data_IF_202909579851
#
_entry.id   IF_202909579851
#
_cell.length_a   1.000
_cell.length_b   1.000
_cell.length_c   1.000
_cell.angle_alpha   90.00
_cell.angle_beta   90.00
_cell.angle_gamma   90.00
#
_symmetry.space_group_name_H-M   'P 1'
#
loop_
_entity.id
_entity.type
_entity.pdbx_description
1 polymer ?
#
# COMPACT_ATOMS: atom_id res chain seq x y z
N UNK A 1 49.17 13.66 -8.71
CA UNK A 1 48.53 12.64 -7.82
C UNK A 1 48.31 13.31 -6.33
N UNK A 2 46.86 13.63 -5.62
CA UNK A 2 46.97 14.21 -4.53
C UNK A 2 46.69 13.15 -3.81
N UNK A 3 47.15 12.63 -2.48
CA UNK A 3 46.99 12.28 -1.62
C UNK A 3 46.12 12.62 -0.29
N UNK A 4 45.14 12.34 -0.07
CA UNK A 4 44.39 12.96 1.79
C UNK A 4 44.83 12.98 2.85
N UNK A 5 45.70 12.10 2.89
CA UNK A 5 46.45 11.80 3.98
C UNK A 5 48.46 11.63 3.55
N UNK A 6 49.26 12.42 4.38
CA UNK A 6 50.59 12.40 4.45
C UNK A 6 50.87 10.69 4.82
N UNK A 7 51.98 10.44 4.11
CA UNK A 7 52.46 8.85 3.72
C UNK A 7 52.88 8.31 5.11
N UNK A 8 53.36 9.13 6.08
CA UNK A 8 53.61 8.70 7.52
C UNK A 8 51.91 8.65 8.02
N UNK A 9 51.53 8.85 7.99
CA UNK A 9 49.33 8.11 8.20
C UNK A 9 49.04 7.11 8.21
N UNK A 10 49.15 6.58 6.63
CA UNK A 10 48.79 5.11 6.38
C UNK A 10 48.39 4.45 7.22
N UNK A 11 49.16 3.77 8.13
CA UNK A 11 48.76 3.08 9.18
C UNK A 11 47.73 3.08 10.48
N UNK A 12 47.42 4.46 10.14
CA UNK A 12 46.13 5.03 10.98
C UNK A 12 44.79 5.54 10.42
N UNK A 13 44.90 5.56 9.04
CA UNK A 13 43.75 6.21 8.24
C UNK A 13 43.06 5.85 7.04
N UNK A 14 42.21 5.45 6.60
CA UNK A 14 42.19 4.52 5.01
C UNK A 14 42.36 5.82 4.10
N UNK A 15 43.18 5.81 3.65
CA UNK A 15 43.33 7.18 2.78
C UNK A 15 42.83 6.81 1.52
N UNK A 16 42.02 7.88 0.79
CA UNK A 16 41.15 7.49 -0.47
C UNK A 16 41.91 8.51 -1.51
N UNK A 17 41.61 7.81 -2.65
CA UNK A 17 42.11 8.69 -4.01
C UNK A 17 41.09 9.30 -4.70
N UNK A 18 41.25 10.57 -5.30
CA UNK A 18 40.02 10.99 -5.78
C UNK A 18 40.81 11.30 -7.36
N UNK A 19 40.32 10.13 -8.17
CA UNK A 19 40.63 9.88 -9.69
C UNK A 19 39.37 10.85 -10.77
N UNK A 20 40.11 11.95 -11.13
CA UNK A 20 38.95 12.45 -11.76
C UNK A 20 38.83 11.33 -13.15
N UNK A 21 38.21 10.46 -13.17
CA UNK A 21 37.26 9.66 -14.19
C UNK A 21 36.35 9.94 -15.05
N UNK A 22 36.18 10.24 -16.33
CA UNK A 22 35.13 10.45 -17.48
C UNK A 22 33.91 9.32 -16.85
N UNK A 23 33.29 9.90 -15.38
CA UNK A 23 32.21 9.26 -15.57
C UNK A 23 30.89 9.11 -16.96
N UNK A 24 31.29 8.21 -17.43
CA UNK A 24 30.13 8.14 -18.42
C UNK A 24 29.02 7.67 -17.95
N UNK A 25 27.77 8.81 -17.82
CA UNK A 25 26.57 8.62 -17.57
C UNK A 25 25.82 7.23 -17.31
N UNK A 26 26.37 5.90 -17.41
CA UNK A 26 25.86 4.91 -17.29
C UNK A 26 25.25 5.57 -15.63
N UNK A 27 23.99 5.16 -15.32
CA UNK A 27 23.40 5.64 -13.92
C UNK A 27 23.86 4.58 -13.29
N UNK A 28 24.29 4.61 -11.93
CA UNK A 28 24.54 3.73 -11.20
C UNK A 28 23.76 2.89 -10.77
N UNK A 29 23.32 1.22 -11.64
CA UNK A 29 22.43 0.87 -11.27
C UNK A 29 22.80 -0.22 -10.13
N UNK A 30 22.32 0.41 -9.12
CA UNK A 30 22.54 0.43 -7.29
C UNK A 30 21.32 -1.16 -7.43
N UNK A 31 22.05 -2.65 -7.15
CA UNK A 31 21.41 -3.58 -6.58
C UNK A 31 20.29 -3.27 -5.83
N UNK A 32 19.13 -3.26 -6.04
CA UNK A 32 17.62 -2.98 -5.45
C UNK A 32 16.65 -4.76 -5.72
N UNK A 33 16.43 -4.88 -4.79
CA UNK A 33 15.17 -5.80 -4.85
C UNK A 33 14.01 -4.96 -3.44
N UNK A 34 12.95 -5.70 -3.88
CA UNK A 34 11.56 -4.82 -2.97
C UNK A 34 10.76 -6.15 -2.71
N UNK A 35 10.61 -6.24 -1.60
CA UNK A 35 9.71 -7.17 -0.72
C UNK A 35 8.55 -6.87 -0.64
N UNK A 36 7.28 -7.37 -1.18
CA UNK A 36 6.04 -6.96 -0.16
C UNK A 36 5.68 -7.92 0.52
N UNK A 37 4.85 -7.44 1.43
CA UNK A 37 4.19 -8.45 2.37
C UNK A 37 3.13 -7.81 3.31
N UNK A 38 1.86 -8.61 2.43
CA UNK A 38 0.29 -8.68 2.66
C UNK A 38 -0.23 -9.56 2.79
N UNK A 39 -1.64 -9.29 2.46
CA UNK A 39 -2.40 -10.63 2.18
C UNK A 39 -3.28 -10.69 1.42
N UNK A 40 -3.26 -12.33 1.09
CA UNK A 40 -4.18 -12.94 -0.31
C UNK A 40 -5.68 -12.69 0.11
N UNK A 41 -6.41 -12.77 -1.24
CA UNK A 41 -7.71 -12.70 -0.69
C UNK A 41 -8.26 -14.13 0.14
N UNK A 42 -9.51 -14.55 0.65
CA UNK A 42 -9.58 -15.64 1.26
C UNK A 42 -10.02 -16.44 0.32
N UNK A 43 -10.31 -16.15 -0.45
CA UNK A 43 -10.65 -17.82 -1.53
C UNK A 43 -9.21 -18.26 -2.30
N UNK A 44 -8.11 -17.49 -1.88
CA UNK A 44 -6.71 -18.29 -2.13
C UNK A 44 -6.07 -18.99 -0.77
N UNK A 45 -6.60 -18.24 0.32
CA UNK A 45 -5.64 -18.69 1.51
C UNK A 45 -5.95 -20.09 2.05
N UNK A 46 -6.92 -21.45 0.91
CA UNK A 46 -6.64 -22.62 1.72
C UNK A 46 -5.50 -23.21 1.02
N UNK A 47 -4.69 -23.01 -0.34
CA UNK A 47 -3.93 -23.34 -1.19
C UNK A 47 -2.62 -22.25 -1.00
N UNK A 48 -2.61 -20.91 -0.35
CA UNK A 48 -1.70 -20.47 -0.51
C UNK A 48 -0.36 -20.95 -0.05
N UNK A 49 0.95 -20.45 -1.12
CA UNK A 49 2.21 -20.59 -0.79
C UNK A 49 2.99 -19.72 -0.41
N UNK A 50 3.02 -19.45 1.03
CA UNK A 50 3.53 -18.74 1.48
C UNK A 50 4.90 -18.32 1.57
N UNK A 51 5.59 -19.10 0.37
CA UNK A 51 6.70 -19.04 0.22
C UNK A 51 6.70 -17.86 -0.52
N UNK A 52 8.33 -16.90 -0.70
CA UNK A 52 8.55 -15.60 -1.37
C UNK A 52 8.49 -16.05 -2.96
N UNK A 53 7.79 -15.32 -3.57
CA UNK A 53 7.86 -15.38 -5.29
C UNK A 53 7.93 -14.05 -6.24
N UNK A 54 8.77 -14.14 -7.16
CA UNK A 54 9.19 -13.15 -7.58
C UNK A 54 7.82 -12.64 -8.62
N UNK A 55 7.52 -11.96 -8.68
CA UNK A 55 6.26 -11.32 -9.67
C UNK A 55 6.55 -10.13 -10.54
N UNK A 56 6.05 -10.72 -11.70
CA UNK A 56 6.91 -9.38 -13.24
C UNK A 56 5.72 -8.78 -13.73
N UNK A 57 4.25 -8.43 -13.02
CA UNK A 57 3.31 -7.96 -13.37
C UNK A 57 2.14 -7.91 -12.15
N UNK A 58 0.83 -6.66 -12.22
CA UNK A 58 -0.06 -6.74 -11.48
C UNK A 58 -0.83 -7.97 -11.68
N UNK A 59 -1.02 -8.51 -13.06
CA UNK A 59 -1.74 -9.33 -13.29
C UNK A 59 -1.17 -10.90 -12.56
N UNK A 60 0.07 -11.33 -12.85
CA UNK A 60 0.57 -12.40 -12.01
C UNK A 60 -0.01 -12.47 -10.79
N UNK A 61 0.08 -11.30 -9.91
CA UNK A 61 -0.17 -10.76 -8.97
C UNK A 61 -1.82 -11.34 -8.71
N UNK A 62 -2.08 -10.69 -9.34
CA UNK A 62 -4.27 -11.28 -8.96
C UNK A 62 -4.34 -12.47 -9.29
N UNK A 63 -3.60 -13.25 -10.27
CA UNK A 63 -3.88 -15.19 -10.51
C UNK A 63 -2.92 -15.61 -9.43
N UNK A 64 -2.04 -15.36 -8.84
CA UNK A 64 -1.67 -16.01 -7.20
C UNK A 64 -2.51 -15.44 -6.53
N UNK A 65 -2.56 -14.44 -5.74
CA UNK A 65 -3.30 -14.05 -4.60
C UNK A 65 -4.55 -13.21 -4.73
N UNK A 66 -4.91 -13.32 -5.71
CA UNK A 66 -6.43 -13.12 -5.95
C UNK A 66 -6.52 -11.24 -6.44
N UNK A 67 -7.41 -10.97 -7.23
CA UNK A 67 -7.48 -9.64 -7.82
C UNK A 67 -8.43 -9.26 -6.58
N UNK A 68 -8.34 -7.90 -6.22
CA UNK A 68 -8.73 -6.64 -5.18
C UNK A 68 -7.58 -7.41 -3.42
N UNK A 69 -6.43 -7.96 -4.08
CA UNK A 69 -6.16 -8.30 -2.06
C UNK A 69 -5.92 -7.50 -1.80
N UNK A 70 -4.69 -6.88 -0.94
CA UNK A 70 -4.08 -6.19 -0.87
C UNK A 70 -2.38 -6.14 -1.27
N UNK A 71 -2.26 -7.49 -1.75
CA UNK A 71 -0.95 -7.60 -2.62
C UNK A 71 -1.29 -7.18 -4.10
N UNK A 72 -2.45 -7.21 -4.66
CA UNK A 72 -2.93 -7.11 -6.19
C UNK A 72 -3.04 -5.86 -6.17
N UNK A 73 -3.39 -4.80 -5.26
CA UNK A 73 -3.13 -3.11 -5.34
C UNK A 73 -1.92 -2.66 -4.86
N UNK A 74 -1.56 -3.31 -4.19
CA UNK A 74 0.06 -2.81 -3.97
C UNK A 74 1.04 -3.35 -5.51
N UNK A 75 0.87 -4.48 -5.57
CA UNK A 75 1.42 -4.79 -7.07
C UNK A 75 0.89 -4.25 -8.44
N UNK A 76 -0.62 -3.34 -8.66
CA UNK A 76 -0.98 -2.66 -9.60
C UNK A 76 0.03 -1.02 -9.50
N UNK A 77 0.26 -0.84 -8.70
CA UNK A 77 0.94 0.58 -8.32
C UNK A 77 2.94 0.18 -8.38
N UNK A 78 3.29 -1.02 -8.34
CA UNK A 78 4.43 -1.29 -7.89
C UNK A 78 5.00 -1.76 -9.54
N UNK A 79 3.94 -2.31 -10.13
CA UNK A 79 4.40 -2.58 -11.79
C UNK A 79 3.01 -2.80 -12.93
N UNK A 80 2.66 -1.34 -13.03
CA UNK A 80 1.41 -1.02 -14.09
C UNK A 80 1.64 -1.23 -14.83
N UNK A 81 0.22 -0.92 -15.62
CA UNK A 81 0.71 -1.78 -16.78
C UNK A 81 1.15 -0.80 -18.21
N UNK A 82 0.63 0.87 -17.78
CA UNK A 82 0.76 1.99 -18.70
C UNK A 82 0.97 2.92 -17.87
N UNK A 83 2.24 2.71 -16.82
CA UNK A 83 2.92 3.87 -16.34
C UNK A 83 3.97 3.43 -15.66
N UNK A 84 4.95 4.47 -15.52
CA UNK A 84 6.07 4.08 -14.83
C UNK A 84 5.83 3.21 -13.52
N UNK A 85 6.18 2.08 -13.16
CA UNK A 85 6.74 1.59 -11.84
C UNK A 85 7.93 1.40 -11.83
N UNK A 86 8.44 0.26 -10.73
CA UNK A 86 9.79 0.35 -9.98
C UNK A 86 10.69 0.07 -11.10
N UNK A 87 10.33 0.12 -12.90
CA UNK A 87 10.92 -0.50 -13.81
C UNK A 87 11.57 -1.96 -13.39
N UNK A 88 12.99 -2.48 -13.91
CA UNK A 88 13.67 -3.74 -13.92
C UNK A 88 14.08 -4.00 -12.29
N UNK A 89 13.32 -3.06 -11.26
CA UNK A 89 13.68 -3.70 -9.96
C UNK A 89 12.84 -4.89 -9.10
N UNK A 90 13.40 -6.33 -8.77
CA UNK A 90 13.03 -7.49 -8.50
C UNK A 90 12.03 -6.99 -7.50
N UNK A 91 10.47 -7.51 -7.60
CA UNK A 91 9.34 -7.90 -6.32
C UNK A 91 9.06 -8.76 -6.66
N UNK A 92 9.41 -9.16 -4.68
CA UNK A 92 9.15 -10.60 -3.61
C UNK A 92 8.26 -10.29 -3.32
N UNK A 93 6.58 -11.24 -3.74
CA UNK A 93 5.85 -11.23 -2.62
C UNK A 93 6.16 -12.46 -1.51
N UNK A 94 5.60 -11.97 -0.40
CA UNK A 94 5.46 -12.75 1.00
C UNK A 94 4.44 -12.76 1.32
N UNK A 95 3.20 -13.40 1.15
CA UNK A 95 2.06 -13.73 1.30
C UNK A 95 2.18 -14.35 2.66
N UNK A 96 0.65 -13.09 3.30
CA UNK A 96 0.39 -13.42 4.82
C UNK A 96 -0.98 -14.69 4.77
N UNK A 97 -0.84 -15.72 5.62
CA UNK A 97 -2.26 -16.18 5.82
C UNK A 97 -2.80 -15.24 7.07
N UNK A 98 -4.29 -15.33 7.01
CA UNK A 98 -5.01 -14.50 8.13
C UNK A 98 -5.79 -15.98 8.76
N UNK A 99 -5.34 -16.26 10.09
CA UNK A 99 -5.95 -17.32 10.51
C UNK A 99 -6.79 -16.19 11.70
N UNK A 100 -8.39 -16.62 12.06
CA UNK A 100 -8.66 -16.19 13.02
C UNK A 100 -9.24 -14.90 12.68
N UNK A 101 -8.94 -14.10 11.52
CA UNK A 101 -9.34 -12.56 11.06
C UNK A 101 -11.16 -12.63 10.51
N UNK A 102 -11.58 -11.80 11.07
CA UNK A 102 -12.77 -11.50 9.96
C UNK A 102 -12.33 -10.40 9.04
N UNK A 103 -13.50 -10.47 7.92
CA UNK A 103 -14.02 -9.57 7.03
C UNK A 103 -14.32 -8.01 7.26
N UNK A 104 -14.54 -7.06 6.68
CA UNK A 104 -15.56 -6.20 6.80
C UNK A 104 -16.41 -6.51 5.99
N UNK A 105 -17.39 -5.97 6.56
CA UNK A 105 -18.75 -6.33 6.06
C UNK A 105 -19.99 -5.01 5.80
N UNK A 106 -19.94 -4.40 4.82
CA UNK A 106 -20.94 -2.97 4.64
C UNK A 106 -22.03 -3.37 3.82
N UNK A 107 -22.90 -2.57 3.81
CA UNK A 107 -24.66 -2.43 2.79
C UNK A 107 -24.64 -1.50 2.69
N UNK A 108 -25.00 -1.41 1.33
CA UNK A 108 -25.92 -0.80 0.48
C UNK A 108 -27.07 -0.53 0.50
N UNK A 109 -28.13 0.00 1.24
CA UNK A 109 -29.57 -0.09 1.26
C UNK A 109 -30.23 1.30 -0.04
N UNK A 110 -30.55 0.64 -0.70
CA UNK A 110 -31.68 1.56 -1.46
C UNK A 110 -32.89 2.36 -1.27
N UNK A 111 -33.40 3.44 -0.87
CA UNK A 111 -34.96 3.17 -0.39
C UNK A 111 -35.43 4.76 -1.79
N UNK A 112 -36.82 4.33 -2.12
CA UNK A 112 -37.33 5.55 -3.20
C UNK A 112 -37.47 4.46 -4.13
N UNK A 113 -38.06 5.20 -5.29
CA UNK A 113 -38.77 4.14 -6.97
C UNK A 113 -37.64 5.72 -7.60
N UNK A 114 -37.20 4.74 -8.84
CA UNK A 114 -36.33 5.95 -9.76
C UNK A 114 -37.49 6.47 -11.02
N UNK A 115 -37.10 7.99 -10.44
CA UNK A 115 -38.18 8.89 -10.99
C UNK A 115 -37.83 9.29 -12.46
N UNK A 116 -36.26 9.42 -12.96
CA UNK A 116 -36.22 9.48 -14.08
C UNK A 116 -34.98 8.30 -14.57
N UNK A 117 -34.06 8.50 -16.01
CA UNK A 117 -33.27 7.59 -16.21
C UNK A 117 -32.14 8.34 -15.80
N UNK A 118 -31.05 7.59 -15.74
CA UNK A 118 -29.42 8.05 -15.07
C UNK A 118 -28.76 7.10 -14.68
N UNK A 119 -27.49 7.64 -13.80
CA UNK A 119 -26.31 7.07 -13.35
C UNK A 119 -26.04 7.69 -12.04
N UNK A 120 -25.65 6.76 -11.18
CA UNK A 120 -25.15 6.73 -10.29
C UNK A 120 -23.79 6.00 -9.84
N UNK A 121 -22.76 6.68 -9.27
CA UNK A 121 -21.26 5.75 -9.31
C UNK A 121 -20.93 5.41 -8.06
N UNK A 122 -20.81 4.15 -7.30
CA UNK A 122 -20.22 3.76 -6.40
C UNK A 122 -18.70 4.27 -6.04
N UNK A 123 -18.11 4.57 -4.95
CA UNK A 123 -16.87 5.18 -5.03
C UNK A 123 -16.41 3.60 -3.39
N UNK A 124 -15.73 2.82 -3.95
CA UNK A 124 -14.88 2.26 -3.06
C UNK A 124 -13.19 2.77 -2.67
N UNK A 125 -13.32 3.21 -1.40
CA UNK A 125 -11.66 3.76 -1.12
C UNK A 125 -11.58 4.70 -1.94
N UNK A 126 -12.70 5.75 -2.24
CA UNK A 126 -12.20 6.80 -2.64
C UNK A 126 -12.30 6.66 -4.41
N UNK A 127 -12.23 5.55 -4.83
CA UNK A 127 -12.27 4.84 -6.26
C UNK A 127 -13.83 4.79 -7.35
N UNK A 128 -13.62 5.27 -8.24
CA UNK A 128 -15.33 4.92 -8.94
C UNK A 128 -15.04 3.48 -9.21
N UNK A 129 -13.76 3.36 -9.81
CA UNK A 129 -13.08 1.82 -10.61
C UNK A 129 -11.59 1.69 -10.89
N UNK A 130 -11.61 0.61 -10.92
CA UNK A 130 -10.35 -0.13 -11.08
C UNK A 130 -10.00 -1.08 -12.02
N UNK A 131 -8.97 -0.45 -13.23
CA UNK A 131 -8.00 -1.03 -14.29
C UNK A 131 -9.29 -1.19 -15.16
N UNK A 132 -9.80 0.12 -15.12
CA UNK A 132 -10.87 1.14 -16.54
C UNK A 132 -11.78 0.59 -16.24
N UNK A 133 -12.87 -0.71 -15.34
CA UNK A 133 -13.75 -1.04 -14.98
C UNK A 133 -14.35 -0.07 -14.04
N UNK A 134 -15.79 0.51 -13.99
CA UNK A 134 -16.19 1.29 -13.37
C UNK A 134 -17.50 0.98 -12.64
N UNK A 135 -17.51 1.30 -11.27
CA UNK A 135 -18.70 0.84 -10.32
C UNK A 135 -20.09 2.07 -10.68
N UNK A 136 -20.37 1.96 -12.45
CA UNK A 136 -21.64 2.48 -12.32
C UNK A 136 -23.04 1.76 -11.99
N UNK A 137 -23.86 2.76 -11.85
CA UNK A 137 -25.46 1.53 -11.42
C UNK A 137 -26.36 2.86 -12.34
N UNK A 138 -26.88 2.23 -13.73
CA UNK A 138 -27.63 2.34 -14.09
C UNK A 138 -28.84 2.77 -13.77
N UNK A 139 -29.34 3.48 -13.98
CA UNK A 139 -31.12 3.68 -13.09
C UNK A 139 -32.33 3.90 -14.47
N UNK A 140 -33.33 3.13 -14.49
CA UNK A 140 -34.33 3.37 -15.47
C UNK A 140 -35.21 3.72 -14.49
N UNK A 141 -35.97 4.45 -15.31
CA UNK A 141 -37.71 4.66 -14.57
C UNK A 141 -38.34 3.91 -14.26
N UNK A 142 -39.02 3.56 -12.56
CA UNK A 142 -39.50 2.77 -12.44
C UNK A 142 -38.99 1.81 -11.39
N UNK A 143 -37.56 1.33 -11.75
CA UNK A 143 -36.46 0.56 -11.47
C UNK A 143 -37.30 0.41 -10.03
N UNK A 144 -37.43 -0.62 -9.44
CA UNK A 144 -37.70 -0.81 -7.95
C UNK A 144 -36.53 -1.01 -7.05
N UNK A 145 -36.57 -1.22 -5.64
CA UNK A 145 -35.14 -1.09 -4.56
C UNK A 145 -34.50 -2.55 -5.06
N UNK A 146 -35.10 -3.52 -5.37
CA UNK A 146 -34.77 -5.13 -5.59
C UNK A 146 -33.70 -4.84 -6.56
N UNK A 147 -34.32 -4.26 -8.13
CA UNK A 147 -33.45 -3.78 -9.10
C UNK A 147 -32.56 -3.07 -9.35
N UNK A 148 -32.47 -1.61 -8.19
CA UNK A 148 -31.58 -1.38 -7.96
C UNK A 148 -30.16 -2.45 -7.07
N UNK A 149 -30.70 -2.65 -5.89
CA UNK A 149 -29.56 -3.87 -5.43
C UNK A 149 -29.38 -5.23 -6.20
N UNK A 150 -29.66 -5.40 -7.23
CA UNK A 150 -29.19 -6.13 -8.32
C UNK A 150 -28.46 -5.24 -9.46
N UNK A 151 -28.25 -4.45 -9.56
CA UNK A 151 -27.75 -3.23 -10.37
C UNK A 151 -26.58 -3.24 -9.87
N UNK A 152 -26.60 -2.92 -8.36
CA UNK A 152 -25.33 -2.55 -7.30
C UNK A 152 -24.38 -3.68 -7.18
N UNK A 153 -24.94 -5.14 -7.09
CA UNK A 153 -24.37 -6.39 -7.11
C UNK A 153 -23.70 -6.63 -8.08
N UNK A 154 -23.90 -6.17 -9.81
CA UNK A 154 -23.42 -6.41 -10.86
C UNK A 154 -22.57 -5.20 -11.42
N UNK A 155 -23.03 -4.38 -11.21
CA UNK A 155 -21.65 -3.07 -11.02
C UNK A 155 -20.62 -3.16 -10.25
N UNK A 156 -20.36 -4.03 -9.60
CA UNK A 156 -19.71 -4.18 -7.76
C UNK A 156 -18.82 -5.48 -8.30
N UNK A 157 -19.15 -6.81 -8.85
CA UNK A 157 -18.77 -7.71 -9.34
C UNK A 157 -17.91 -8.18 -10.59
N UNK A 158 -18.77 -7.35 -11.38
CA UNK A 158 -18.04 -7.08 -12.77
C UNK A 158 -16.37 -6.42 -12.90
N UNK A 159 -16.42 -5.52 -12.03
CA UNK A 159 -15.29 -4.82 -11.64
C UNK A 159 -13.96 -6.06 -10.90
N UNK A 160 -12.91 -6.79 -11.80
CA UNK A 160 -12.06 -8.05 -11.28
C UNK A 160 -11.45 -7.56 -10.26
N UNK A 161 -10.82 -6.66 -10.43
CA UNK A 161 -9.60 -5.94 -9.19
C UNK A 161 -10.45 -5.00 -8.35
N UNK A 162 -12.15 -5.30 -7.81
CA UNK A 162 -12.71 -4.46 -6.90
C UNK A 162 -12.09 -5.19 -5.54
N UNK A 163 -11.83 -4.73 -4.51
CA UNK A 163 -11.64 -5.61 -3.20
C UNK A 163 -12.70 -5.42 -2.73
N UNK A 164 -13.64 -5.55 -2.69
CA UNK A 164 -14.84 -6.39 -2.26
C UNK A 164 -15.61 -7.18 -3.51
N UNK A 165 -16.52 -8.32 -2.62
CA UNK A 165 -17.42 -8.68 -3.17
C UNK A 165 -18.66 -8.61 -2.62
N UNK A 166 -20.04 -8.11 -3.69
CA UNK A 166 -21.59 -7.92 -3.47
C UNK A 166 -22.01 -8.97 -3.46
N UNK A 167 -22.99 -9.10 -2.90
CA UNK A 167 -24.17 -9.96 -2.55
C UNK A 167 -25.73 -9.13 -2.44
N UNK A 168 -26.63 -10.01 -2.99
CA UNK A 168 -28.21 -9.27 -3.02
C UNK A 168 -28.71 -9.76 -2.55
N UNK A 169 -29.40 -9.18 -1.22
CA UNK A 169 -30.26 -9.71 -0.49
C UNK A 169 -32.15 -8.82 -0.90
N UNK A 170 -32.33 -8.72 -1.98
CA UNK A 170 -33.05 -7.80 -2.79
C UNK A 170 -33.63 -6.27 -1.93
N UNK A 171 -33.11 -6.06 -1.10
CA UNK A 171 -33.42 -4.96 -0.41
C UNK A 171 -32.25 -4.10 -0.01
N UNK A 172 -31.34 -4.85 0.42
CA UNK A 172 -29.79 -3.99 0.57
C UNK A 172 -28.72 -4.97 -0.35
N UNK A 173 -27.48 -4.81 -0.83
CA UNK A 173 -26.15 -5.19 -1.33
C UNK A 173 -25.40 -5.03 -0.31
N UNK A 174 -24.92 -6.32 0.27
CA UNK A 174 -23.71 -6.77 0.94
C UNK A 174 -22.90 -6.61 0.72
N UNK A 175 -21.81 -5.83 1.01
CA UNK A 175 -20.31 -5.88 0.56
C UNK A 175 -19.37 -6.09 1.41
N UNK A 176 -18.90 -7.32 1.13
CA UNK A 176 -17.85 -8.18 1.75
C UNK A 176 -16.85 -7.69 1.23
N UNK A 177 -15.14 -7.47 1.89
CA UNK A 177 -14.10 -7.29 1.46
C UNK A 177 -13.55 -9.09 1.63
N UNK A 178 -12.60 -8.89 0.46
CA UNK A 178 -11.69 -10.17 -0.23
C UNK A 178 -11.50 -11.04 0.48
N UNK A 179 -10.83 -9.71 1.70
CA UNK A 179 -9.30 -10.60 2.49
C UNK A 179 -10.64 -10.05 3.69
N UNK A 180 -9.25 -10.78 4.92
CA UNK A 180 -9.84 -11.03 6.24
C UNK A 180 -8.22 -9.80 6.73
N UNK A 181 -8.70 -9.46 7.94
CA UNK A 181 -8.01 -8.82 8.50
C UNK A 181 -8.08 -7.13 9.28
N UNK A 182 -7.50 -6.76 10.24
CA UNK A 182 -7.63 -4.96 10.18
C UNK A 182 -7.17 -4.24 9.09
N UNK A 183 -6.48 -4.51 8.61
CA UNK A 183 -6.29 -3.88 6.74
C UNK A 183 -7.62 -3.57 6.36
N UNK A 184 -8.38 -5.07 6.26
CA UNK A 184 -10.37 -4.60 5.65
C UNK A 184 -11.04 -3.89 6.41
N UNK A 185 -10.58 -3.27 7.69
CA UNK A 185 -11.44 -2.19 8.15
C UNK A 185 -11.27 -0.86 7.52
N UNK A 186 -10.35 -0.39 7.12
CA UNK A 186 -9.83 0.82 6.21
C UNK A 186 -10.90 1.00 4.78
N UNK A 187 -11.62 -0.16 4.40
CA UNK A 187 -12.43 -0.18 3.28
C UNK A 187 -13.49 0.52 3.82
N UNK A 188 -13.63 1.59 3.03
CA UNK A 188 -14.82 2.29 2.63
C UNK A 188 -15.60 3.03 1.56
N UNK A 189 -17.21 2.72 1.64
CA UNK A 189 -18.11 2.74 0.49
C UNK A 189 -18.81 3.97 0.48
N UNK A 190 -18.58 4.91 -0.63
CA UNK A 190 -19.60 5.53 -0.94
C UNK A 190 -20.94 5.26 -2.39
N UNK A 191 -21.63 6.19 -2.20
CA UNK A 191 -22.75 6.27 -3.69
C UNK A 191 -22.44 7.36 -3.78
N UNK A 192 -22.23 8.39 -4.83
CA UNK A 192 -22.51 9.54 -5.64
C UNK A 192 -23.44 9.68 -6.46
N UNK A 193 -24.42 10.60 -6.35
CA UNK A 193 -25.67 10.87 -6.94
C UNK A 193 -25.95 11.77 -8.06
N UNK A 194 -24.58 12.39 -7.97
CA UNK A 194 -23.96 13.76 -8.67
C UNK A 194 -25.11 14.71 -8.72
N UNK A 195 -25.49 15.29 -8.98
CA UNK A 195 -26.44 16.51 -9.36
C UNK A 195 -28.34 16.10 -8.70
N UNK A 196 -28.47 15.12 -9.19
CA UNK A 196 -29.65 14.71 -8.76
C UNK A 196 -29.88 13.33 -8.28
N UNK A 197 -30.70 13.26 -7.48
CA UNK A 197 -30.97 11.74 -6.86
C UNK A 197 -31.96 10.52 -8.00
N UNK A 198 -32.70 11.04 -8.89
CA UNK A 198 -33.16 10.50 -9.49
C UNK A 198 -34.63 9.57 -8.50
N UNK A 199 -34.65 10.47 -7.47
CA UNK A 199 -35.64 9.75 -6.26
C UNK A 199 -35.39 8.93 -5.59
N UNK A 200 -33.79 8.63 -5.47
CA UNK A 200 -33.14 7.07 -4.85
C UNK A 200 -32.45 8.11 -3.60
N UNK A 201 -32.46 7.52 -2.71
CA UNK A 201 -31.10 7.86 -1.94
C UNK A 201 -30.56 6.42 -1.25
N UNK A 202 -29.40 6.56 -0.33
CA UNK A 202 -28.45 5.06 -0.43
C UNK A 202 -28.49 5.59 1.18
N UNK A 203 -28.30 4.73 2.02
CA UNK A 203 -27.22 4.27 3.51
C UNK A 203 -26.61 3.35 3.30
N UNK A 204 -25.71 3.51 3.34
CA UNK A 204 -24.40 2.97 3.77
C UNK A 204 -24.13 2.85 5.29
N UNK A 205 -24.04 1.43 5.60
CA UNK A 205 -23.49 1.12 6.80
C UNK A 205 -22.33 -0.66 7.10
N UNK A 206 -21.95 -0.06 7.86
CA UNK A 206 -20.47 -1.41 8.88
C UNK A 206 -21.75 -2.54 9.68
N UNK A 207 -21.34 -3.18 8.72
CA UNK A 207 -22.21 -4.55 10.26
C UNK A 207 -21.17 -5.30 10.48
N UNK A 208 -20.13 -5.70 9.77
CA UNK A 208 -18.81 -6.21 10.48
C UNK A 208 -17.51 -5.54 10.54
N UNK A 209 -16.97 -5.45 11.55
CA UNK A 209 -15.56 -4.89 11.43
C UNK A 209 -14.54 -6.02 10.67
N UNK A 210 -13.61 -5.67 9.94
CA UNK A 210 -12.24 -6.21 9.81
C UNK A 210 -11.24 -6.14 11.46
N UNK A 211 -10.90 -7.52 11.61
CA UNK A 211 -9.98 -7.60 12.51
C UNK A 211 -8.90 -9.20 12.48
N UNK A 212 -7.71 -8.83 13.45
CA UNK A 212 -6.78 -9.58 13.18
C UNK A 212 -5.56 -9.44 12.48
N UNK A 213 -4.61 -9.50 12.99
CA UNK A 213 -3.12 -9.18 12.20
C UNK A 213 -2.32 -10.39 12.19
N UNK A 214 -1.92 -11.05 11.13
CA UNK A 214 -0.49 -12.33 10.73
C UNK A 214 0.72 -11.49 11.58
N UNK A 215 0.85 -12.93 12.10
CA UNK A 215 2.94 -12.75 12.39
C UNK A 215 3.47 -12.83 11.06
N UNK A 216 4.30 -11.82 10.74
CA UNK A 216 5.22 -11.94 9.79
C UNK A 216 6.74 -12.42 9.73
N UNK A 217 7.03 -13.17 11.13
CA UNK A 217 8.15 -13.46 11.05
C UNK A 217 8.52 -14.62 9.72
N UNK A 218 7.42 -15.50 9.99
CA UNK A 218 7.96 -16.64 8.75
C UNK A 218 8.33 -16.16 7.37
N UNK A 219 7.52 -14.24 7.12
CA UNK A 219 8.03 -13.87 5.70
C UNK A 219 9.39 -13.39 6.19
N UNK A 220 9.90 -12.49 7.32
CA UNK A 220 11.39 -12.05 7.45
C UNK A 220 11.99 -13.49 7.52
N UNK A 221 11.99 -14.46 7.93
CA UNK A 221 12.74 -15.61 8.19
C UNK A 221 13.20 -15.98 6.56
N UNK A 222 12.87 -16.40 5.80
CA UNK A 222 13.18 -16.47 4.35
C UNK A 222 13.62 -15.27 3.77
N UNK A 223 14.04 -14.06 4.33
CA UNK A 223 15.20 -13.24 3.53
C UNK A 223 16.04 -14.22 3.97
N UNK A 224 16.30 -15.04 4.45
CA UNK A 224 17.67 -15.53 4.68
C UNK A 224 19.16 -14.37 4.34
N UNK A 225 19.95 -14.41 3.74
CA UNK A 225 21.13 -14.05 2.91
C UNK A 225 20.86 -13.30 1.45
N UNK A 226 19.55 -12.59 1.72
CA UNK A 226 19.28 -12.00 0.27
C UNK A 226 19.30 -10.65 0.99
N UNK A 227 19.96 -9.62 -0.10
CA UNK A 227 19.72 -8.22 0.84
C UNK A 227 18.32 -7.85 -0.10
N UNK A 228 17.20 -7.76 0.84
CA UNK A 228 16.04 -7.07 0.58
C UNK A 228 16.81 -5.76 1.07
N UNK A 229 16.38 -4.54 -0.12
CA UNK A 229 16.44 -2.98 0.10
C UNK A 229 15.51 -2.60 0.71
N UNK A 230 14.32 -2.69 0.39
CA UNK A 230 13.21 -2.17 0.60
C UNK A 230 11.67 -3.13 1.01
N UNK A 231 11.12 -2.89 2.28
CA UNK A 231 10.03 -3.95 2.13
C UNK A 231 9.00 -2.51 2.13
N UNK A 232 7.97 -3.03 1.20
CA UNK A 232 6.54 -2.41 1.68
C UNK A 232 5.76 -3.02 2.53
N UNK A 233 5.31 -2.58 3.55
CA UNK A 233 4.62 -2.98 4.59
C UNK A 233 3.07 -3.31 4.14
N UNK A 234 2.21 -3.93 4.11
CA UNK A 234 0.92 -4.12 3.88
C UNK A 234 -0.06 -3.71 4.61
N UNK A 235 0.56 -3.38 5.88
CA UNK A 235 0.04 -3.30 7.55
C UNK A 235 0.13 -2.10 7.87
N UNK A 236 0.53 -1.21 7.67
CA UNK A 236 0.77 0.40 7.85
C UNK A 236 1.36 0.29 9.37
N UNK A 237 0.79 1.19 10.26
CA UNK A 237 1.16 1.52 11.42
C UNK A 237 1.39 0.47 12.55
N UNK A 238 0.42 -0.69 12.31
CA UNK A 238 0.20 -1.50 13.12
C UNK A 238 1.17 -1.76 14.01
N UNK A 239 1.24 -2.11 15.56
CA UNK A 239 2.47 -1.99 16.32
C UNK A 239 3.15 -3.65 16.17
N UNK A 240 2.19 -4.42 16.17
CA UNK A 240 2.68 -5.68 16.62
C UNK A 240 3.72 -6.44 14.80
N UNK A 241 3.44 -5.81 13.59
CA UNK A 241 3.83 -5.82 12.73
C UNK A 241 5.31 -4.94 12.33
N UNK A 242 5.32 -3.64 12.89
CA UNK A 242 6.44 -2.76 12.86
C UNK A 242 7.38 -2.96 13.92
N UNK A 243 6.99 -3.45 14.84
CA UNK A 243 7.53 -4.13 16.11
C UNK A 243 8.76 -5.06 16.20
N UNK A 244 7.90 -6.35 15.00
CA UNK A 244 8.69 -7.52 14.36
C UNK A 244 9.44 -6.81 13.19
N UNK A 245 8.91 -5.91 12.57
CA UNK A 245 10.23 -5.04 11.13
C UNK A 245 11.74 -4.44 11.66
N UNK A 246 11.27 -3.60 12.80
CA UNK A 246 12.44 -2.94 13.57
C UNK A 246 13.42 -4.27 14.26
N UNK A 247 12.86 -5.39 15.00
CA UNK A 247 13.67 -6.23 15.71
C UNK A 247 14.36 -7.19 14.85
N UNK A 248 13.78 -7.30 13.43
CA UNK A 248 14.22 -8.06 12.52
C UNK A 248 15.61 -7.32 12.23
N UNK A 249 15.18 -6.29 11.41
CA UNK A 249 16.33 -5.23 11.18
C UNK A 249 17.25 -5.17 12.24
N UNK A 250 16.99 -4.66 13.18
CA UNK A 250 18.00 -4.00 14.01
C UNK A 250 18.45 -3.02 14.35
N UNK A 251 19.66 -2.77 15.06
CA UNK A 251 19.83 -1.46 15.05
C UNK A 251 21.39 -1.43 14.57
N UNK A 252 22.07 -0.15 14.01
CA UNK A 252 23.36 -0.16 13.77
C UNK A 252 24.23 0.52 14.65
N UNK A 253 23.98 -0.13 16.02
CA UNK A 253 25.19 0.34 16.93
C UNK A 253 26.81 -0.13 16.79
N UNK A 254 27.49 0.93 16.78
CA UNK A 254 29.03 0.75 16.53
C UNK A 254 29.82 -0.10 17.13
N UNK A 255 29.21 -0.20 18.53
CA UNK A 255 29.74 -1.08 19.64
C UNK A 255 29.49 -2.75 19.51
N UNK A 256 28.05 -2.68 19.11
CA UNK A 256 26.91 -3.81 19.52
C UNK A 256 25.76 -3.32 18.29
N UNK A 257 26.04 -3.91 17.05
CA UNK A 257 25.08 -3.69 15.82
C UNK A 257 24.11 -5.10 15.94
N UNK A 258 23.30 -4.69 15.54
CA UNK A 258 22.07 -6.19 16.10
C UNK A 258 21.17 -6.48 14.71
N UNK A 259 20.36 -7.70 14.52
CA UNK A 259 19.77 -7.97 13.36
C UNK A 259 20.94 -7.85 12.13
N UNK A 260 19.93 -7.26 11.43
CA UNK A 260 20.90 -7.09 10.14
C UNK A 260 21.77 -6.27 9.81
N UNK A 261 22.39 -5.83 10.57
CA UNK A 261 23.75 -4.68 10.82
C UNK A 261 24.47 -5.30 11.29
N UNK A 262 24.31 -6.76 11.86
CA UNK A 262 25.42 -7.38 12.12
C UNK A 262 26.51 -8.10 11.19
N UNK A 263 27.47 -8.64 11.30
CA UNK A 263 28.38 -8.98 10.21
C UNK A 263 29.31 -8.34 9.02
N UNK A 264 30.35 -8.57 8.85
CA UNK A 264 31.24 -8.35 7.68
C UNK A 264 30.00 -7.56 6.46
N UNK A 265 29.11 -8.20 5.84
CA UNK A 265 28.16 -7.73 4.90
C UNK A 265 26.64 -7.70 5.96
N UNK A 266 26.69 -6.08 6.24
CA UNK A 266 25.81 -5.51 6.50
C UNK A 266 24.12 -5.69 5.33
N UNK A 267 23.20 -6.16 5.75
CA UNK A 267 22.05 -6.09 4.43
C UNK A 267 20.82 -5.77 5.60
N UNK A 268 20.75 -4.55 6.24
CA UNK A 268 19.84 -3.93 6.62
C UNK A 268 18.45 -3.57 5.31
N UNK A 269 17.53 -3.17 5.51
CA UNK A 269 16.47 -2.61 4.96
C UNK A 269 15.63 -1.34 5.06
N UNK A 270 14.93 -0.57 4.28
CA UNK A 270 14.23 -0.07 4.90
C UNK A 270 12.51 -0.68 4.53
N UNK A 271 11.52 -0.35 6.16
CA UNK A 271 10.50 -0.49 5.73
C UNK A 271 9.33 0.33 5.41
N UNK A 272 9.05 0.60 4.14
CA UNK A 272 7.76 1.81 3.75
C UNK A 272 6.38 1.27 4.49
N UNK A 273 5.95 1.90 5.74
CA UNK A 273 4.75 2.07 6.18
C UNK A 273 3.97 3.13 5.83
N UNK A 274 2.86 2.59 5.06
CA UNK A 274 1.96 3.97 4.40
C UNK A 274 0.85 4.08 6.08
N UNK A 275 0.34 5.34 5.74
CA UNK A 275 -0.81 5.83 6.83
C UNK A 275 -1.19 6.83 6.23
N UNK A 276 -2.62 6.55 5.97
CA UNK A 276 -3.66 7.72 5.58
C UNK A 276 -4.57 8.65 6.72
N UNK A 277 -3.71 8.28 8.51
CA UNK A 277 -4.32 8.76 9.22
C UNK A 277 -3.74 10.48 8.92
N UNK A 278 -4.97 11.58 9.86
CA UNK A 278 -4.51 13.04 10.02
C UNK A 278 -3.51 13.00 10.75
N UNK A 279 -3.06 12.48 11.99
CA UNK A 279 -2.30 12.55 13.11
C UNK A 279 -0.97 11.30 13.21
N UNK A 280 -0.01 11.28 12.64
CA UNK A 280 0.50 10.08 13.21
C UNK A 280 1.88 11.00 14.22
N UNK A 281 1.55 11.81 15.04
CA UNK A 281 2.85 11.76 15.52
C UNK A 281 2.83 11.58 16.71
N UNK A 282 2.26 10.52 17.17
CA UNK A 282 2.03 9.71 18.67
C UNK A 282 2.98 8.60 17.87
N UNK A 283 2.56 8.03 16.87
CA UNK A 283 3.52 7.46 15.76
C UNK A 283 5.02 7.59 15.58
N UNK A 284 4.92 8.57 14.94
CA UNK A 284 6.54 9.00 14.97
C UNK A 284 7.54 9.27 16.39
N UNK A 285 6.60 10.01 17.33
CA UNK A 285 7.44 10.41 18.77
C UNK A 285 8.03 9.08 19.05
N UNK A 286 7.61 8.16 19.17
CA UNK A 286 7.77 6.77 20.03
C UNK A 286 8.92 5.91 18.86
N UNK A 287 9.06 6.46 17.70
CA UNK A 287 10.13 6.25 16.87
C UNK A 287 11.14 6.91 16.12
N UNK A 288 11.51 8.11 16.44
CA UNK A 288 12.33 8.97 16.53
C UNK A 288 13.80 8.59 16.34
N UNK A 289 14.55 7.42 16.63
CA UNK A 289 15.82 7.13 16.60
C UNK A 289 15.67 6.09 16.07
N UNK A 290 14.58 5.46 15.34
CA UNK A 290 14.64 3.96 14.38
C UNK A 290 15.16 4.57 13.24
N UNK A 291 15.65 3.13 12.32
CA UNK A 291 15.99 3.51 11.24
C UNK A 291 15.41 2.57 10.40
N UNK A 292 14.40 2.23 10.67
CA UNK A 292 13.99 0.66 10.26
C UNK A 292 13.03 1.46 9.24
N UNK A 293 11.80 2.34 10.06
CA UNK A 293 10.68 2.29 9.31
C UNK A 293 10.51 4.11 9.09
N UNK A 294 10.21 3.83 7.57
CA UNK A 294 9.92 5.51 6.70
C UNK A 294 8.34 5.13 6.73
N UNK A 295 8.04 6.22 7.53
CA UNK A 295 6.96 6.03 7.65
C UNK A 295 6.67 6.89 6.06
N UNK A 296 5.43 6.71 5.63
CA UNK A 296 4.74 6.93 3.90
C UNK A 296 3.30 7.65 3.82
N UNK A 297 3.22 9.07 4.47
CA UNK A 297 1.81 9.95 4.89
C UNK A 297 0.91 9.97 3.77
N UNK A 298 -0.15 9.65 3.61
CA UNK A 298 -0.98 10.09 2.39
C UNK A 298 -2.84 10.58 3.75
N UNK A 299 -2.29 11.85 4.33
CA UNK A 299 -3.46 12.08 5.06
C UNK A 299 -4.58 12.29 4.31
N UNK A 300 -5.86 11.85 5.31
CA UNK A 300 -7.33 12.34 5.19
C UNK A 300 -7.47 11.62 3.80
N UNK A 301 -6.48 10.60 2.63
CA UNK A 301 -7.02 10.15 1.50
C UNK A 301 -8.09 8.66 2.15
N UNK A 302 -8.75 8.62 0.83
CA UNK A 302 -9.64 7.53 1.14
C UNK A 302 -8.96 6.43 0.72
N UNK A 303 -7.73 6.65 0.09
CA UNK A 303 -7.25 5.17 -0.30
C UNK A 303 -7.02 4.13 0.84
N UNK A 304 -6.21 3.08 0.64
CA UNK A 304 -5.68 2.52 1.91
C UNK A 304 -4.28 2.47 2.08
N UNK A 305 -3.38 2.38 3.26
CA UNK A 305 -2.32 2.87 4.07
C UNK A 305 -1.17 1.97 3.15
N UNK A 306 -1.46 0.81 2.76
CA UNK A 306 -1.07 0.02 1.83
C UNK A 306 -0.45 0.47 0.23
N UNK A 307 -1.30 0.87 -0.35
CA UNK A 307 -1.33 2.04 -1.49
C UNK A 307 -0.24 2.84 -0.87
N UNK A 308 -0.44 3.50 -0.22
CA UNK A 308 0.50 5.06 0.64
C UNK A 308 1.86 4.38 0.29
N UNK A 309 2.56 3.09 0.95
CA UNK A 309 3.55 2.85 0.80
C UNK A 309 4.03 2.04 -0.57
N UNK A 310 3.44 1.68 -1.40
CA UNK A 310 3.72 1.18 -2.79
C UNK A 310 4.03 2.16 -3.36
N UNK A 311 3.44 3.36 -3.12
CA UNK A 311 3.59 4.60 -4.01
C UNK A 311 4.83 5.10 -3.55
N UNK A 312 5.04 5.05 -2.22
CA UNK A 312 6.21 6.11 -2.10
C UNK A 312 7.29 4.71 -2.31
N UNK A 313 6.96 3.67 -2.49
CA UNK A 313 8.09 2.47 -2.71
C UNK A 313 8.99 2.87 -4.40
N UNK A 314 7.64 3.26 -5.20
CA UNK A 314 7.93 3.53 -6.93
C UNK A 314 8.58 4.55 -6.59
N UNK A 315 8.27 5.47 -5.87
CA UNK A 315 9.21 7.38 -6.09
C UNK A 315 10.16 7.07 -5.64
N UNK A 316 10.66 6.38 -4.28
CA UNK A 316 12.02 5.76 -3.64
C UNK A 316 12.94 5.30 -4.65
N UNK A 317 12.21 3.90 -5.58
CA UNK A 317 12.69 3.08 -6.42
C UNK A 317 13.53 4.09 -8.00
N UNK A 318 12.51 4.87 -7.95
CA UNK A 318 13.03 5.59 -9.38
C UNK A 318 14.12 6.67 -8.87
N UNK A 319 14.12 7.57 -8.27
CA UNK A 319 14.76 8.76 -7.69
C UNK A 319 16.23 8.08 -7.49
N UNK A 320 16.49 6.76 -6.37
CA UNK A 320 17.53 6.05 -6.25
C UNK A 320 18.31 5.20 -7.23
N UNK A 321 17.31 5.05 -8.75
CA UNK A 321 17.97 4.32 -10.31
C UNK A 321 18.36 5.94 -10.86
N UNK A 322 17.46 6.88 -10.85
CA UNK A 322 17.70 7.96 -12.17
C UNK A 322 18.84 8.49 -11.39
N UNK A 323 18.43 9.04 -10.17
CA UNK A 323 19.06 10.35 -9.46
C UNK A 323 19.74 9.94 -8.13
N UNK A 324 20.19 9.31 -7.90
CA UNK A 324 20.31 8.87 -6.40
C UNK A 324 20.72 9.66 -4.95
N UNK A 325 21.40 10.89 -6.15
CA UNK A 325 21.73 12.55 -5.47
C UNK A 325 20.30 13.19 -4.93
N UNK A 326 19.22 12.81 -5.58
CA UNK A 326 18.12 13.59 -5.54
C UNK A 326 16.92 13.34 -4.25
N UNK A 327 16.29 13.81 -3.66
CA UNK A 327 15.35 12.97 -2.55
C UNK A 327 13.57 13.23 -3.58
N UNK A 328 13.22 12.36 -2.95
CA UNK A 328 11.81 12.32 -3.62
C UNK A 328 10.87 13.79 -2.79
N UNK A 329 11.35 14.74 -2.39
CA UNK A 329 10.25 15.98 -2.08
C UNK A 329 10.06 16.48 -3.38
N UNK A 330 9.01 17.22 -3.31
CA UNK A 330 8.03 17.81 -4.34
C UNK A 330 7.15 16.73 -5.42
N UNK A 331 7.26 15.33 -5.37
CA UNK A 331 6.89 14.28 -5.92
C UNK A 331 5.60 14.14 -5.55
N UNK A 332 4.87 13.52 -6.79
CA UNK A 332 3.81 12.95 -6.18
C UNK A 332 3.02 11.89 -5.97
N UNK A 333 2.53 10.91 -5.37
CA UNK A 333 2.14 9.78 -5.37
C UNK A 333 1.68 9.27 -7.03
N UNK A 334 2.18 8.24 -7.34
CA UNK A 334 1.55 7.86 -8.97
C UNK A 334 0.09 7.76 -9.04
N UNK A 335 -0.47 7.20 -7.66
CA UNK A 335 -1.67 6.10 -7.78
C UNK A 335 -2.42 6.45 -6.43
N UNK A 336 -3.03 7.68 -6.18
CA UNK A 336 -3.53 7.14 -4.39
C UNK A 336 -4.85 8.40 -4.48
N UNK A 337 -5.78 7.81 -4.12
CA UNK A 337 -6.72 8.60 -4.12
C UNK A 337 -6.76 9.56 -3.31
N UNK A 338 -6.86 11.07 -3.95
CA UNK A 338 -7.15 12.27 -3.28
C UNK A 338 -7.90 12.23 -2.03
N UNK A 339 -7.59 13.47 -1.40
CA UNK A 339 -8.91 13.60 -0.01
C UNK A 339 -10.13 14.44 -0.46
N UNK A 340 -11.43 13.80 0.08
CA UNK A 340 -12.58 14.77 -0.30
C UNK A 340 -12.46 16.01 -0.50
N UNK A 341 -11.74 16.69 -0.13
CA UNK A 341 -11.57 18.60 -0.15
C UNK A 341 -10.30 18.82 0.25
N UNK A 342 -9.39 19.74 -1.10
CA UNK A 342 -8.56 20.73 -0.84
C UNK A 342 -8.11 21.40 0.70
N UNK A 343 -9.33 21.52 0.84
CA UNK A 343 -9.79 22.27 2.68
C UNK A 343 -8.95 21.11 3.48
N UNK A 344 -9.41 20.35 3.44
CA UNK A 344 -8.80 19.48 4.16
C UNK A 344 -7.41 19.05 4.47
N UNK A 345 -6.72 19.46 3.27
CA UNK A 345 -5.42 18.97 3.13
C UNK A 345 -4.36 20.39 3.65
N UNK A 346 -5.27 21.52 3.80
CA UNK A 346 -4.52 22.56 4.21
C UNK A 346 -5.05 22.51 6.16
N UNK A 347 -5.55 22.52 6.31
CA UNK A 347 -6.09 22.12 8.25
C UNK A 347 -5.02 20.52 8.67
N UNK A 348 -4.05 19.94 8.24
CA UNK A 348 -3.42 19.30 8.70
C UNK A 348 -2.71 20.19 9.82
N UNK A 349 -3.20 20.21 11.18
CA UNK A 349 -2.24 21.04 12.05
C UNK A 349 -1.31 20.42 12.73
N UNK A 350 -0.68 18.92 12.36
CA UNK A 350 0.04 18.21 12.69
C UNK A 350 1.54 18.55 12.22
N UNK A 351 1.66 19.09 10.88
CA UNK A 351 2.32 19.18 9.49
C UNK A 351 3.27 19.53 10.07
N UNK A 352 3.89 20.45 11.01
CA UNK A 352 4.67 20.97 11.32
C UNK A 352 5.68 19.70 12.45
N UNK A 353 4.85 19.49 13.06
CA UNK A 353 5.47 18.40 14.13
C UNK A 353 5.87 17.26 13.66
N UNK A 354 4.92 16.79 12.60
CA UNK A 354 5.56 15.80 11.99
C UNK A 354 6.61 15.95 10.93
N UNK A 355 6.75 16.98 10.34
CA UNK A 355 8.14 17.02 9.64
C UNK A 355 9.84 17.05 10.32
N UNK A 356 9.03 18.11 11.83
CA UNK A 356 10.46 18.16 12.59
C UNK A 356 10.82 17.39 13.67
N UNK A 357 10.23 15.81 12.85
CA UNK A 357 10.42 14.75 13.97
C UNK A 357 11.03 13.79 12.46
#
# INVERSE_FOLDING_TARGET
MSFAVGSELISRVVGYKITKGNFQESSPNLPQRIAVIGEANTANQSNLDITGKQITSAKQAGDLYGYGSPIYQMARILLPLQSDGVGGIPVIVYPQATTGSTAKVLTITPTGVVTKNGTHTIFINGRNGIDGAFYDINLVIGDSTSEITAKIYDAVNNVLGSPVIATDDSYKATLTTKWKGLTAEETNVSVDTGKDSLGITYVVASTQAGTGTPSIQSALDQFGNDWITKVVNGYGTQSSVVSTLESYNGIPDPDAPTGRFRGIVMKPFIALTGSVSEDDTTFTDARKDEVTIALCPAPLSKGYHFEAAANMCVLNARVAQDAPHLDVAGKTYPDMPTPLSIGAMNVYLNRDAFVKK
#
